data_IF_202172183665
#
_entry.id   IF_202172183665
#
_cell.length_a   1.000
_cell.length_b   1.000
_cell.length_c   1.000
_cell.angle_alpha   90.00
_cell.angle_beta   90.00
_cell.angle_gamma   90.00
#
_symmetry.space_group_name_H-M   'P 1'
#
loop_
_entity.id
_entity.type
_entity.pdbx_description
1 polymer ?
#
# COMPACT_ATOMS: atom_id res chain seq x y z
N UNK A 1 4.67 5.08 -42.40
CA UNK A 1 5.61 6.23 -42.03
C UNK A 1 5.28 7.37 -43.07
N UNK A 2 4.47 9.06 -42.51
CA UNK A 2 4.09 9.55 -43.14
C UNK A 2 5.34 10.37 -42.95
N UNK A 3 6.03 10.79 -44.46
CA UNK A 3 7.16 11.75 -44.50
C UNK A 3 6.69 13.15 -43.97
N UNK A 4 7.94 13.53 -43.07
CA UNK A 4 7.77 15.22 -43.02
C UNK A 4 7.85 15.90 -44.13
N UNK A 5 8.78 15.52 -44.84
CA UNK A 5 8.44 16.12 -46.18
C UNK A 5 7.58 16.63 -47.07
N UNK A 6 6.18 15.72 -46.59
CA UNK A 6 5.04 15.59 -47.54
C UNK A 6 3.56 16.52 -46.64
N UNK A 7 4.01 17.24 -45.53
CA UNK A 7 3.45 17.81 -44.69
C UNK A 7 2.99 19.87 -45.66
N UNK A 8 1.82 19.89 -45.40
CA UNK A 8 1.84 21.31 -45.40
C UNK A 8 2.45 22.42 -44.21
N UNK A 9 2.56 23.49 -44.93
CA UNK A 9 3.21 24.38 -43.79
C UNK A 9 2.93 24.65 -42.87
N UNK A 10 0.99 24.47 -42.57
CA UNK A 10 0.44 24.26 -41.39
C UNK A 10 0.65 22.62 -40.74
N UNK A 11 0.73 21.83 -40.97
CA UNK A 11 0.97 20.49 -40.83
C UNK A 11 2.11 20.48 -40.17
N UNK A 12 3.66 21.15 -40.73
CA UNK A 12 4.46 21.56 -40.11
C UNK A 12 4.53 21.79 -38.96
N UNK A 13 3.82 22.68 -38.66
CA UNK A 13 4.14 23.85 -37.63
C UNK A 13 2.84 22.91 -36.10
N UNK A 14 1.75 22.82 -36.88
CA UNK A 14 0.93 21.52 -35.92
C UNK A 14 1.91 20.26 -35.48
N UNK A 15 2.59 19.80 -36.00
CA UNK A 15 3.42 19.15 -35.60
C UNK A 15 4.94 19.61 -34.89
N UNK A 16 5.46 20.58 -35.09
CA UNK A 16 6.25 21.36 -34.02
C UNK A 16 5.16 21.61 -32.71
N UNK A 17 4.00 21.83 -33.11
CA UNK A 17 3.46 22.58 -31.10
C UNK A 17 3.54 21.42 -30.84
N UNK A 18 2.96 20.20 -31.34
CA UNK A 18 2.83 18.86 -30.95
C UNK A 18 3.90 17.93 -30.06
N UNK A 19 4.96 18.20 -30.95
CA UNK A 19 6.17 17.73 -30.17
C UNK A 19 6.60 18.58 -29.16
N UNK A 20 6.20 19.82 -29.40
CA UNK A 20 6.70 20.83 -27.73
C UNK A 20 5.65 20.33 -26.36
N UNK A 21 4.61 20.10 -26.84
CA UNK A 21 3.64 19.79 -25.74
C UNK A 21 4.27 18.54 -25.24
N UNK A 22 4.18 17.77 -26.25
CA UNK A 22 4.93 15.87 -25.91
C UNK A 22 6.16 16.41 -24.70
N UNK A 23 7.34 17.15 -25.00
CA UNK A 23 8.26 17.41 -24.54
C UNK A 23 7.72 17.81 -23.28
N UNK A 24 6.88 18.76 -23.04
CA UNK A 24 6.72 19.53 -21.78
C UNK A 24 6.12 18.15 -21.05
N UNK A 25 4.77 17.69 -21.32
CA UNK A 25 4.49 16.52 -20.94
C UNK A 25 4.94 15.42 -20.26
N UNK A 26 6.24 14.81 -20.83
CA UNK A 26 7.07 14.28 -20.88
C UNK A 26 7.99 14.03 -19.70
N UNK A 27 8.62 16.01 -19.47
CA UNK A 27 9.25 15.74 -19.08
C UNK A 27 8.73 16.26 -17.27
N UNK A 28 7.42 16.69 -17.03
CA UNK A 28 6.18 16.27 -15.97
C UNK A 28 5.94 15.17 -15.60
N UNK A 29 6.01 14.16 -16.28
CA UNK A 29 5.46 12.71 -15.73
C UNK A 29 7.08 12.42 -15.07
N UNK A 30 8.31 12.56 -15.77
CA UNK A 30 9.75 12.22 -15.19
C UNK A 30 9.52 12.78 -13.54
N UNK A 31 9.48 14.10 -13.80
CA UNK A 31 9.24 14.67 -12.47
C UNK A 31 8.12 13.85 -11.68
N UNK A 32 7.32 13.47 -11.80
CA UNK A 32 6.17 12.83 -11.02
C UNK A 32 6.59 11.40 -10.49
N UNK A 33 7.28 11.02 -11.62
CA UNK A 33 7.75 9.40 -11.11
C UNK A 33 8.86 9.82 -10.47
N UNK A 34 9.64 10.43 -10.07
CA UNK A 34 10.56 10.63 -9.76
C UNK A 34 10.42 11.08 -7.98
N UNK A 35 8.80 11.83 -7.65
CA UNK A 35 8.03 12.21 -6.88
C UNK A 35 7.43 10.49 -6.45
N UNK A 36 6.92 10.20 -7.02
CA UNK A 36 6.44 9.00 -6.77
C UNK A 36 7.74 7.90 -6.03
N UNK A 37 8.48 7.62 -6.56
CA UNK A 37 9.46 6.60 -6.26
C UNK A 37 10.05 6.99 -4.89
N UNK A 38 10.23 8.71 -4.54
CA UNK A 38 11.04 9.06 -3.50
C UNK A 38 9.83 8.79 -2.75
N UNK A 39 8.59 8.89 -2.64
CA UNK A 39 7.63 8.93 -1.60
C UNK A 39 7.19 7.30 -1.08
N UNK A 40 7.80 6.52 -2.43
CA UNK A 40 7.47 5.29 -1.93
C UNK A 40 8.85 4.58 -0.86
N UNK A 41 10.06 5.27 -1.47
CA UNK A 41 11.20 5.02 -0.09
C UNK A 41 10.88 4.94 1.03
N UNK A 42 10.53 6.56 1.36
CA UNK A 42 9.78 7.06 2.39
C UNK A 42 9.21 6.48 3.38
N UNK A 43 8.06 5.61 2.44
CA UNK A 43 7.16 4.67 2.70
C UNK A 43 7.76 3.44 3.11
N UNK A 44 8.58 2.88 2.70
CA UNK A 44 9.72 1.58 3.19
C UNK A 44 10.10 2.16 4.13
N UNK A 45 10.81 3.26 4.50
CA UNK A 45 11.34 3.42 5.85
C UNK A 45 10.82 3.56 7.11
N UNK A 46 9.54 4.07 6.73
CA UNK A 46 9.12 4.14 7.92
C UNK A 46 8.26 2.75 8.14
N UNK A 47 8.31 1.62 6.73
CA UNK A 47 7.47 0.56 7.33
C UNK A 47 8.71 -0.13 8.50
N UNK A 48 9.72 0.16 7.62
CA UNK A 48 11.51 -0.74 8.19
C UNK A 48 11.67 -0.14 10.23
N UNK A 49 11.32 0.89 10.04
CA UNK A 49 11.20 1.54 11.57
C UNK A 49 9.98 1.39 12.27
N UNK A 50 8.87 1.04 12.01
CA UNK A 50 8.09 0.59 13.16
C UNK A 50 8.26 -0.82 13.05
N UNK A 51 8.71 -1.61 11.97
CA UNK A 51 9.21 -3.09 12.27
C UNK A 51 10.62 -2.79 13.33
N UNK A 52 11.32 -1.77 13.37
CA UNK A 52 12.19 -2.40 14.17
C UNK A 52 11.84 -1.70 15.53
N UNK A 53 11.19 -0.89 16.18
CA UNK A 53 10.21 -0.42 17.32
C UNK A 53 9.19 -1.72 17.80
N UNK A 54 8.09 -2.45 17.29
CA UNK A 54 7.77 -2.93 17.70
C UNK A 54 7.98 -4.28 18.32
N UNK A 55 7.48 -5.05 19.42
CA UNK A 55 7.66 -6.19 19.78
C UNK A 55 7.33 -7.18 18.57
N UNK A 56 8.12 -8.47 18.56
CA UNK A 56 7.64 -9.33 17.57
C UNK A 56 6.23 -9.92 17.64
N UNK A 57 5.83 -10.10 18.87
CA UNK A 57 4.31 -10.63 19.18
C UNK A 57 3.45 -9.74 18.49
N UNK A 58 3.21 -8.57 18.34
CA UNK A 58 2.62 -7.21 17.65
C UNK A 58 2.81 -7.27 16.07
N UNK A 59 3.79 -7.50 15.76
CA UNK A 59 4.20 -8.18 14.40
C UNK A 59 3.48 -9.03 13.54
N UNK A 60 2.97 -10.19 14.84
CA UNK A 60 2.75 -11.57 14.24
C UNK A 60 1.20 -10.99 14.26
N UNK A 61 0.69 -10.52 15.18
CA UNK A 61 -1.03 -10.01 15.48
C UNK A 61 -0.94 -9.01 14.53
N UNK A 62 -0.86 -8.18 14.11
CA UNK A 62 -0.97 -6.70 13.46
C UNK A 62 -0.66 -6.90 11.86
N UNK A 63 0.02 -7.88 11.55
CA UNK A 63 0.54 -7.38 10.26
C UNK A 63 0.18 -9.12 9.17
N UNK A 64 -0.84 -8.30 8.47
CA UNK A 64 -1.38 -9.32 7.80
C UNK A 64 -1.07 -9.32 6.55
N UNK A 65 -0.76 -10.12 5.84
CA UNK A 65 0.42 -10.27 4.69
C UNK A 65 -0.17 -9.57 3.42
N UNK A 66 -1.85 -9.71 3.36
CA UNK A 66 -2.77 -9.20 2.06
C UNK A 66 -2.93 -7.76 2.62
N UNK A 67 -2.81 -6.95 3.88
CA UNK A 67 -3.50 -5.49 4.19
C UNK A 67 -2.49 -4.58 3.30
N UNK A 68 -3.09 -3.55 2.97
CA UNK A 68 -2.37 -1.96 2.90
C UNK A 68 -1.56 -1.93 3.95
N UNK A 69 -0.39 -0.87 3.76
CA UNK A 69 0.40 -0.69 5.16
C UNK A 69 -0.55 0.60 5.84
N UNK A 70 -1.22 1.06 5.14
CA UNK A 70 -2.59 2.11 6.03
C UNK A 70 -3.41 1.10 7.15
N UNK A 71 -3.86 0.21 6.23
CA UNK A 71 -4.23 -1.00 7.46
C UNK A 71 -4.13 -1.46 8.33
N UNK A 72 -2.51 -1.64 8.26
CA UNK A 72 -1.81 -1.96 9.34
C UNK A 72 -1.45 -1.10 10.30
N UNK A 73 -0.93 0.49 9.82
CA UNK A 73 -0.79 1.44 10.65
C UNK A 73 -2.36 1.26 11.63
N UNK A 74 -3.46 1.54 11.70
CA UNK A 74 -5.15 1.51 11.76
C UNK A 74 -4.99 0.70 12.75
N UNK A 75 -4.33 -1.00 12.75
CA UNK A 75 -4.82 -1.78 13.50
C UNK A 75 -3.50 -2.02 14.45
N UNK A 76 -2.37 -1.80 14.25
CA UNK A 76 -1.29 -1.09 14.84
C UNK A 76 -1.57 0.11 16.35
N UNK A 77 -2.06 1.03 15.44
CA UNK A 77 -2.96 2.08 16.76
C UNK A 77 -3.97 1.68 17.10
N UNK A 78 -4.59 0.91 16.90
CA UNK A 78 -5.25 -0.16 17.99
C UNK A 78 -5.38 -0.85 18.55
N UNK A 79 -4.48 -1.90 18.30
CA UNK A 79 -3.83 -2.83 19.76
C UNK A 79 -2.75 -2.44 20.53
N UNK A 80 -1.90 -1.20 19.97
CA UNK A 80 -0.86 -0.44 20.83
C UNK A 80 -1.30 0.38 22.10
N UNK A 81 -1.29 0.21 23.13
CA UNK A 81 -2.26 0.59 23.84
C UNK A 81 -3.17 0.32 24.66
N UNK A 82 -3.96 -1.23 24.13
CA UNK A 82 -4.16 -2.31 24.89
C UNK A 82 -3.64 -2.58 25.89
N UNK A 83 -4.15 -2.43 27.34
CA UNK A 83 -3.66 -2.80 28.93
C UNK A 83 -3.23 -4.65 29.07
N UNK A 84 -2.18 -5.00 29.62
CA UNK A 84 -2.16 -6.04 29.58
C UNK A 84 -2.79 -7.01 30.03
N UNK A 85 -3.85 -6.43 31.10
CA UNK A 85 -5.07 -7.32 31.49
C UNK A 85 -5.95 -7.70 30.43
N UNK A 86 -5.94 -6.41 29.57
CA UNK A 86 -7.52 -6.95 28.63
C UNK A 86 -6.84 -7.12 27.32
N UNK A 87 -5.67 -7.59 27.17
CA UNK A 87 -5.09 -8.67 26.22
C UNK A 87 -5.34 -9.86 26.30
N UNK A 88 -4.72 -10.32 27.84
CA UNK A 88 -4.93 -11.62 29.01
C UNK A 88 -6.70 -11.43 28.63
N UNK A 89 -7.20 -11.06 28.90
CA UNK A 89 -8.91 -11.23 28.51
C UNK A 89 -9.15 -11.73 27.43
N UNK A 90 -9.09 -10.58 26.38
CA UNK A 90 -9.33 -10.91 24.69
C UNK A 90 -8.70 -12.34 24.43
N UNK A 91 -7.20 -12.99 24.97
CA UNK A 91 -6.31 -14.09 24.45
C UNK A 91 -6.91 -14.92 25.24
N UNK A 92 -7.71 -15.18 26.43
CA UNK A 92 -8.91 -16.11 27.10
C UNK A 92 -9.93 -16.19 26.45
N UNK A 93 -10.72 -15.58 25.84
CA UNK A 93 -11.50 -15.42 25.46
C UNK A 93 -11.77 -16.05 23.57
N UNK A 94 -10.61 -15.72 23.01
CA UNK A 94 -9.94 -16.49 21.67
C UNK A 94 -9.93 -17.78 22.03
N UNK A 95 -8.76 -18.03 22.94
CA UNK A 95 -9.10 -19.44 24.01
C UNK A 95 -10.35 -20.26 23.79
N UNK A 96 -10.84 -19.74 24.57
CA UNK A 96 -12.36 -20.74 25.08
C UNK A 96 -13.04 -20.72 23.83
N UNK A 97 -13.08 -19.57 22.64
CA UNK A 97 -13.94 -20.21 21.83
C UNK A 97 -13.91 -20.58 20.82
N UNK A 98 -11.95 -21.19 20.53
CA UNK A 98 -11.37 -22.39 20.07
C UNK A 98 -11.85 -23.81 20.31
N UNK A 99 -12.01 -23.73 21.84
CA UNK A 99 -12.21 -24.56 23.08
C UNK A 99 -13.65 -25.14 22.49
N UNK A 100 -14.11 -24.09 21.90
CA UNK A 100 -15.99 -24.23 21.82
C UNK A 100 -16.00 -25.60 20.59
N UNK A 101 -16.75 -26.85 21.48
CA UNK A 101 -17.02 -27.92 20.21
C UNK A 101 -17.80 -27.26 19.21
N UNK A 102 -17.09 -27.77 17.88
CA UNK A 102 -18.09 -27.68 16.97
C UNK A 102 -19.61 -27.76 16.82
N UNK A 103 -20.62 -27.12 17.08
CA UNK A 103 -22.02 -27.28 17.60
C UNK A 103 -22.73 -28.00 16.21
N UNK A 104 -22.30 -27.70 14.89
CA UNK A 104 -23.07 -27.16 13.56
C UNK A 104 -22.59 -28.14 12.30
N UNK A 105 -23.17 -29.53 11.70
CA UNK A 105 -22.61 -29.94 10.82
C UNK A 105 -22.96 -28.81 9.49
N UNK A 106 -23.30 -27.96 9.14
CA UNK A 106 -22.95 -26.74 8.12
C UNK A 106 -21.52 -26.13 7.96
N UNK A 107 -20.44 -26.13 9.10
CA UNK A 107 -19.15 -25.71 9.23
C UNK A 107 -17.97 -26.45 8.42
N UNK A 108 -18.50 -27.56 7.93
CA UNK A 108 -17.48 -28.68 7.84
C UNK A 108 -16.65 -28.63 6.24
N UNK A 109 -17.37 -27.69 5.48
CA UNK A 109 -16.41 -27.09 4.64
C UNK A 109 -15.58 -26.00 3.96
N UNK A 110 -15.47 -25.38 4.80
CA UNK A 110 -14.88 -24.24 4.81
C UNK A 110 -13.71 -24.09 5.31
#
# INVERSE_FOLDING_TARGET
PTNSAELSPAGLKALKEELNIFKILFDQYKNDLRKYEKEQSDLQHISAFIQSTISTHLQSTCLIPQQTIREWLVNLRNTVGVDNDVEMTRARERYQAALRPMRSVAHWDT
#
